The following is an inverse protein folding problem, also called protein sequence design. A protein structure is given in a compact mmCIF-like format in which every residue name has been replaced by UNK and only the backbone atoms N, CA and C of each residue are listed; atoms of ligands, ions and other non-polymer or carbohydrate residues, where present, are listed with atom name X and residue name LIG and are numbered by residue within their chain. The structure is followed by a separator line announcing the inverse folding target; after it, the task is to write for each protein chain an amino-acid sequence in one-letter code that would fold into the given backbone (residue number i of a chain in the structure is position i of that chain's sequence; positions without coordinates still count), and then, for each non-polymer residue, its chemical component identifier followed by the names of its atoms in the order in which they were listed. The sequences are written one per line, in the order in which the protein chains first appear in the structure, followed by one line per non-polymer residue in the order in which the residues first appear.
data_IF_550620242167
#
_entry.id   IF_550620242167
#
_cell.length_a   1.000
_cell.length_b   1.000
_cell.length_c   1.000
_cell.angle_alpha   90.00
_cell.angle_beta   90.00
_cell.angle_gamma   90.00
#
_symmetry.space_group_name_H-M   'P 1'
#
loop_
_entity.id
_entity.type
_entity.pdbx_description
1 polymer ?
#
# COMPACT_ATOMS: atom_id res chain seq x y z
N UNK A 1 -0.31 5.80 -15.77
CA UNK A 1 -1.27 5.22 -16.33
C UNK A 1 -2.46 4.92 -15.23
N UNK A 2 -3.64 5.31 -15.80
CA UNK A 2 -4.99 5.31 -14.72
C UNK A 2 -6.02 3.67 -15.08
N UNK A 3 -6.09 3.35 -14.27
CA UNK A 3 -7.58 2.30 -14.27
C UNK A 3 -8.56 2.65 -13.79
N UNK A 4 -9.83 2.54 -14.60
CA UNK A 4 -10.99 2.97 -14.33
C UNK A 4 -11.71 1.14 -14.02
N UNK A 5 -12.58 1.68 -13.03
CA UNK A 5 -13.97 1.04 -12.90
C UNK A 5 -13.40 0.02 -11.73
N UNK A 6 -14.59 -1.10 -10.79
CA UNK A 6 -14.06 -2.01 -10.21
C UNK A 6 -12.86 -3.19 -10.76
N UNK A 7 -13.38 -3.90 -11.76
CA UNK A 7 -12.71 -5.09 -12.63
C UNK A 7 -11.28 -4.56 -12.71
N UNK A 8 -11.22 -3.15 -13.10
CA UNK A 8 -9.53 -2.79 -13.96
C UNK A 8 -8.70 -2.31 -12.75
N UNK A 9 -9.00 -2.17 -12.00
CA UNK A 9 -8.60 -1.68 -10.20
C UNK A 9 -8.39 -3.04 -9.53
N UNK A 10 -9.25 -3.69 -9.66
CA UNK A 10 -8.99 -5.72 -9.07
C UNK A 10 -7.93 -6.04 -10.10
N UNK A 11 -7.87 -6.40 -11.20
CA UNK A 11 -6.95 -7.00 -12.15
C UNK A 11 -5.35 -6.32 -11.77
N UNK A 12 -5.43 -5.11 -11.45
CA UNK A 12 -4.06 -4.13 -11.11
C UNK A 12 -3.46 -5.20 -9.90
N UNK A 13 -4.23 -4.84 -8.98
CA UNK A 13 -3.63 -5.90 -7.26
C UNK A 13 -3.75 -6.68 -7.74
N UNK A 14 -4.77 -7.59 -8.53
CA UNK A 14 -4.10 -8.92 -8.89
C UNK A 14 -3.08 -9.62 -9.75
N UNK A 15 -2.26 -8.82 -9.81
CA UNK A 15 -1.48 -9.18 -11.27
C UNK A 15 0.05 -7.74 -11.11
N UNK A 16 -0.04 -6.99 -10.08
CA UNK A 16 1.13 -5.70 -10.69
C UNK A 16 1.70 -5.53 -9.09
N UNK A 17 1.45 -5.45 -7.57
CA UNK A 17 2.09 -5.55 -6.66
C UNK A 17 2.40 -6.77 -6.30
N UNK A 18 3.77 -7.00 -5.60
CA UNK A 18 3.89 -8.48 -5.23
C UNK A 18 3.97 -9.35 -6.13
N UNK A 19 3.88 -9.07 -7.62
CA UNK A 19 3.50 -9.79 -8.57
C UNK A 19 1.88 -10.75 -8.17
N UNK A 20 0.98 -9.70 -7.63
CA UNK A 20 0.33 -10.46 -7.76
C UNK A 20 -0.27 -10.80 -6.29
N UNK A 21 0.64 -11.63 -5.45
CA UNK A 21 0.38 -11.91 -3.99
C UNK A 21 0.56 -10.70 -3.28
N UNK A 22 -0.93 -10.31 -3.16
CA UNK A 22 -1.15 -9.29 -2.29
C UNK A 22 -1.31 -10.09 -0.29
N UNK A 23 -1.07 -10.98 -0.14
CA UNK A 23 -0.38 -11.73 0.76
C UNK A 23 0.95 -11.29 1.05
N UNK A 24 2.09 -11.26 0.13
CA UNK A 24 3.05 -10.62 0.60
C UNK A 24 3.25 -9.04 1.20
N UNK A 25 1.72 -8.53 1.32
CA UNK A 25 1.96 -6.64 1.35
C UNK A 25 1.51 -6.94 3.04
N UNK A 26 2.22 -5.93 3.51
CA UNK A 26 1.99 -5.69 5.20
C UNK A 26 1.67 -4.25 4.91
N UNK A 27 0.07 -3.63 5.43
CA UNK A 27 -0.53 -2.44 5.73
C UNK A 27 -0.38 -1.88 6.67
N UNK A 28 -0.25 -0.57 6.69
CA UNK A 28 -0.36 0.36 7.72
C UNK A 28 -0.94 1.58 7.73
N UNK A 29 -1.92 2.14 8.38
CA UNK A 29 -2.58 3.02 8.26
C UNK A 29 -1.87 4.43 8.56
N UNK A 30 -2.10 5.55 7.87
CA UNK A 30 -1.61 6.60 7.95
C UNK A 30 -2.59 7.70 7.02
N UNK A 31 -1.90 9.14 7.14
CA UNK A 31 -2.56 10.32 6.42
C UNK A 31 -1.74 11.04 5.39
N UNK A 32 -2.50 11.51 4.48
CA UNK A 32 -1.53 12.11 3.56
C UNK A 32 -2.72 13.54 2.98
N UNK A 33 -1.99 14.74 3.26
CA UNK A 33 -2.91 16.06 3.35
C UNK A 33 -4.33 16.12 3.82
N UNK A 34 -4.62 15.11 4.82
CA UNK A 34 -5.49 15.21 5.36
C UNK A 34 -6.70 13.87 4.87
N UNK A 35 -6.40 13.24 3.83
CA UNK A 35 -6.87 11.75 3.44
C UNK A 35 -6.50 10.82 3.78
N UNK A 36 -7.69 9.71 4.40
CA UNK A 36 -6.77 8.53 4.49
C UNK A 36 -5.96 7.95 3.53
N UNK A 37 -5.04 7.00 4.22
CA UNK A 37 -3.94 6.58 3.39
C UNK A 37 -3.44 5.16 4.02
N UNK A 38 -2.70 4.32 3.33
CA UNK A 38 -2.37 3.42 3.81
C UNK A 38 -0.49 3.05 3.16
N UNK A 39 0.32 2.64 4.29
CA UNK A 39 1.44 2.15 3.66
C UNK A 39 1.76 0.98 3.38
N UNK A 40 1.96 0.77 2.59
CA UNK A 40 2.80 -0.76 1.42
C UNK A 40 3.73 -1.09 1.83
N UNK A 41 4.01 -2.29 2.64
CA UNK A 41 5.01 -2.68 3.28
C UNK A 41 5.49 -4.05 2.28
N UNK A 42 6.29 -4.42 1.50
CA UNK A 42 6.78 -5.76 0.79
C UNK A 42 7.31 -7.08 1.47
N UNK A 43 7.34 -8.26 2.05
CA UNK A 43 7.68 -8.97 2.59
C UNK A 43 8.80 -9.54 1.66
N UNK A 44 10.23 -9.87 2.06
CA UNK A 44 11.30 -10.63 1.47
C UNK A 44 10.74 -11.88 0.84
N UNK A 45 11.34 -12.67 0.41
CA UNK A 45 11.19 -13.91 0.10
C UNK A 45 11.21 -14.66 1.22
N UNK A 46 12.21 -14.53 2.07
CA UNK A 46 12.27 -15.03 3.03
C UNK A 46 11.59 -15.14 4.61
N UNK A 47 10.65 -13.57 4.01
CA UNK A 47 9.35 -13.79 5.02
C UNK A 47 9.70 -12.71 6.37
N UNK A 48 10.52 -12.52 6.20
CA UNK A 48 12.00 -12.33 7.81
C UNK A 48 11.52 -10.43 8.26
N UNK A 49 11.39 -9.77 6.63
CA UNK A 49 10.91 -8.59 6.95
C UNK A 49 10.42 -8.08 5.91
N UNK A 50 9.83 -6.80 6.26
CA UNK A 50 8.67 -5.97 5.03
C UNK A 50 9.51 -4.93 5.03
N UNK A 51 9.84 -4.22 3.62
CA UNK A 51 10.35 -3.31 3.03
C UNK A 51 9.45 -2.15 3.03
N UNK A 52 9.14 -1.32 3.30
CA UNK A 52 8.68 0.26 2.27
C UNK A 52 8.66 -0.65 0.71
N UNK A 53 7.26 -0.26 0.14
CA UNK A 53 7.06 -0.54 -0.89
C UNK A 53 6.51 1.24 -1.83
N UNK A 54 5.39 1.58 -1.17
CA UNK A 54 4.85 2.31 -1.60
C UNK A 54 3.42 3.09 -0.56
N UNK A 55 2.78 4.40 -0.66
CA UNK A 55 1.85 5.10 -0.46
C UNK A 55 0.58 4.62 -1.22
N UNK A 56 -0.27 4.71 -0.61
CA UNK A 56 -1.58 4.65 -1.21
C UNK A 56 -2.71 6.01 -0.70
N UNK A 57 -3.23 6.77 -1.27
CA UNK A 57 -3.80 8.02 -0.74
C UNK A 57 -5.29 7.45 -1.09
N UNK A 58 -6.14 7.41 -0.36
CA UNK A 58 -7.78 6.68 -0.63
C UNK A 58 -8.70 8.06 -0.83
N UNK A 59 -9.41 8.58 -1.70
CA UNK A 59 -10.31 9.44 -1.78
C UNK A 59 -11.75 8.54 -1.37
N UNK A 60 -12.14 9.29 -0.63
CA UNK A 60 -13.22 8.78 0.20
C UNK A 60 -14.77 9.91 -0.18
N UNK A 61 -15.26 9.39 -0.91
CA UNK A 61 -16.86 9.48 -1.40
C UNK A 61 -18.30 9.04 -0.85
N UNK A 62 -19.29 9.57 -0.31
CA UNK A 62 -20.45 9.17 0.24
C UNK A 62 -19.75 7.52 0.96
N UNK A 63 -18.65 7.43 1.71
CA UNK A 63 -18.68 6.77 2.91
C UNK A 63 -17.85 5.76 1.74
N UNK A 64 -17.22 5.32 0.48
CA UNK A 64 -16.98 4.44 -0.10
C UNK A 64 -15.77 5.41 -0.92
N UNK A 65 -14.65 4.07 -1.31
CA UNK A 65 -13.62 4.59 -1.98
C UNK A 65 -14.25 4.86 -3.62
N UNK A 66 -13.53 6.02 -3.76
CA UNK A 66 -13.67 6.57 -5.12
C UNK A 66 -12.71 6.21 -6.11
N UNK A 67 -11.65 6.75 -5.23
CA UNK A 67 -10.12 6.82 -5.80
C UNK A 67 -8.93 6.09 -5.22
N UNK A 68 -8.15 6.03 -5.68
CA UNK A 68 -7.17 5.07 -5.11
C UNK A 68 -5.61 5.55 -5.94
N UNK A 69 -4.96 6.69 -5.45
CA UNK A 69 -3.59 7.10 -5.71
C UNK A 69 -1.92 6.50 -5.25
N UNK A 70 -1.61 6.18 -6.30
CA UNK A 70 -0.55 4.84 -5.36
C UNK A 70 0.67 5.63 -5.76
N UNK A 71 1.66 5.70 -4.85
CA UNK A 71 2.81 6.80 -5.01
C UNK A 71 4.23 5.44 -4.25
N UNK A 72 4.53 4.52 -5.41
CA UNK A 72 5.71 3.68 -5.57
C UNK A 72 7.04 4.24 -5.17
N UNK A 73 6.89 4.78 -4.40
CA UNK A 73 8.24 5.76 -3.58
C UNK A 73 8.88 5.69 -2.39
N UNK A 74 9.76 4.32 -2.18
CA UNK A 74 10.18 4.31 -0.47
C UNK A 74 11.11 5.14 0.04
N UNK A 75 11.24 6.25 -0.33
CA UNK A 75 11.67 7.72 0.11
C UNK A 75 10.86 8.74 0.70
N UNK A 76 9.32 8.19 0.24
CA UNK A 76 8.27 9.25 1.05
C UNK A 76 8.11 8.47 2.38
N UNK A 77 8.79 7.12 2.70
CA UNK A 77 8.31 7.15 4.16
C UNK A 77 8.76 7.80 5.30
N UNK A 78 10.15 7.91 5.08
CA UNK A 78 10.12 8.84 6.46
C UNK A 78 9.62 10.78 6.76
N UNK A 79 9.10 10.53 5.50
CA UNK A 79 7.73 12.06 5.37
C UNK A 79 6.78 11.55 6.14
N UNK A 80 6.23 10.45 6.21
CA UNK A 80 4.97 10.16 7.40
C UNK A 80 5.88 9.49 8.52
N UNK A 81 6.96 9.75 8.91
CA UNK A 81 7.19 9.40 10.52
C UNK A 81 6.90 7.72 10.41
N UNK A 82 7.23 6.92 9.49
CA UNK A 82 7.16 5.26 8.92
C UNK A 82 8.59 5.01 8.83
N UNK A 83 9.14 3.81 9.50
CA UNK A 83 10.28 3.19 9.40
C UNK A 83 10.33 2.48 7.82
N UNK A 84 11.69 2.20 7.38
CA UNK A 84 12.07 1.88 5.82
C UNK A 84 12.04 0.51 6.09
N UNK A 85 11.84 -0.17 6.95
CA UNK A 85 11.10 -1.77 7.56
C UNK A 85 10.47 -2.20 8.73
N UNK A 86 9.68 -3.07 8.34
CA UNK A 86 9.02 -3.50 9.17
C UNK A 86 9.43 -4.66 9.79
N UNK A 87 10.17 -4.97 11.11
CA UNK A 87 9.79 -6.53 11.78
C UNK A 87 8.55 -6.94 11.81
N UNK A 88 9.09 -8.50 11.26
CA UNK A 88 7.71 -8.94 11.48
C UNK A 88 6.56 -8.87 12.55
N UNK A 89 5.33 -8.67 12.20
CA UNK A 89 4.03 -8.48 13.73
C UNK A 89 3.85 -9.75 12.85
N UNK A 90 4.00 -10.49 13.38
CA UNK A 90 3.27 -12.20 13.39
C UNK A 90 1.99 -11.48 13.98
N UNK A 91 1.23 -12.08 13.53
CA UNK A 91 -0.63 -11.42 13.28
C UNK A 91 -0.63 -12.89 15.00
N UNK A 92 -0.72 -12.30 16.16
CA UNK A 92 -1.44 -13.12 17.02
C UNK A 92 -2.95 -13.39 16.92
#
# INVERSE_FOLDING_TARGET
MAYRGRPAIASFFATVPAGGDLTQISLVPTRANGQPALAAYVRDPKGTKASAYGIMVLTVDDGAIAEITGFTDPALFPLFGLPDHLADVQEA
#
